data_IF_772803660932
#
_entry.id   IF_772803660932
#
_cell.length_a   1.000
_cell.length_b   1.000
_cell.length_c   1.000
_cell.angle_alpha   90.00
_cell.angle_beta   90.00
_cell.angle_gamma   90.00
#
_symmetry.space_group_name_H-M   'P 1'
#
loop_
_entity.id
_entity.type
_entity.pdbx_description
1 polymer ?
#
# COMPACT_ATOMS: atom_id res chain seq x y z
N UNK A 1 40.69 -26.60 -12.71
CA UNK A 1 39.90 -25.57 -12.88
C UNK A 1 38.26 -26.51 -12.76
N UNK A 2 37.77 -25.64 -11.59
CA UNK A 2 36.98 -24.87 -11.01
C UNK A 2 35.98 -25.10 -9.87
N UNK A 3 36.12 -24.52 -9.02
CA UNK A 3 35.29 -24.34 -7.54
C UNK A 3 34.00 -23.37 -8.11
N UNK A 4 32.93 -24.42 -7.78
CA UNK A 4 31.42 -24.10 -8.02
C UNK A 4 31.30 -23.59 -6.60
N UNK A 5 31.02 -22.23 -6.53
CA UNK A 5 30.19 -21.44 -5.09
C UNK A 5 29.49 -21.95 -5.19
N UNK A 6 28.31 -22.86 -4.71
CA UNK A 6 27.21 -22.99 -4.00
C UNK A 6 26.95 -21.96 -2.69
N UNK A 7 26.69 -21.17 -3.17
CA UNK A 7 26.13 -19.69 -2.39
C UNK A 7 25.18 -20.33 -1.00
N UNK A 8 25.19 -20.93 -0.47
CA UNK A 8 24.60 -21.52 0.43
C UNK A 8 24.01 -20.69 1.17
N UNK A 9 23.42 -19.46 1.18
CA UNK A 9 22.68 -18.80 1.87
C UNK A 9 21.14 -19.19 2.93
N UNK A 10 21.38 -19.74 3.89
CA UNK A 10 19.84 -19.83 4.33
C UNK A 10 18.82 -19.30 3.82
N UNK A 11 17.88 -19.30 3.53
CA UNK A 11 16.51 -18.54 3.02
C UNK A 11 16.02 -18.14 4.43
N UNK A 12 16.66 -16.85 5.11
CA UNK A 12 15.80 -16.19 5.84
C UNK A 12 14.17 -15.73 5.59
N UNK A 13 13.52 -16.80 6.36
CA UNK A 13 12.09 -16.97 5.76
C UNK A 13 11.64 -14.82 6.45
N UNK A 14 10.44 -14.91 5.18
CA UNK A 14 10.82 -13.41 5.18
C UNK A 14 9.23 -13.09 5.94
N UNK A 15 9.35 -12.78 7.36
CA UNK A 15 8.57 -12.56 8.18
C UNK A 15 7.43 -11.63 7.48
N UNK A 16 6.44 -12.05 7.85
CA UNK A 16 5.60 -11.69 6.69
C UNK A 16 4.87 -10.60 8.12
N UNK A 17 4.14 -9.67 7.77
CA UNK A 17 4.24 -8.69 8.65
C UNK A 17 2.63 -8.82 8.72
N UNK A 18 2.26 -8.56 10.01
CA UNK A 18 0.38 -9.22 10.44
C UNK A 18 -0.12 -8.68 9.45
N UNK A 19 -1.14 -9.32 8.57
CA UNK A 19 -2.30 -8.54 8.26
C UNK A 19 -3.05 -8.07 9.12
N UNK A 20 -3.28 -6.45 8.44
CA UNK A 20 -3.78 -5.32 9.14
C UNK A 20 -4.97 -4.88 8.41
N UNK A 21 -6.24 -5.53 8.78
CA UNK A 21 -7.42 -5.20 8.16
C UNK A 21 -7.71 -3.73 8.36
N UNK A 22 -8.39 -3.12 6.98
CA UNK A 22 -8.77 -1.58 7.03
C UNK A 22 -10.40 -1.38 7.48
N UNK A 23 -10.22 -0.02 8.29
CA UNK A 23 -10.89 0.00 8.97
C UNK A 23 -11.92 1.20 7.80
N UNK A 24 -13.81 1.06 8.55
CA UNK A 24 -14.04 2.02 7.04
C UNK A 24 -13.49 3.43 7.38
N UNK A 25 -13.54 4.06 8.38
CA UNK A 25 -12.94 5.03 8.39
C UNK A 25 -11.73 5.33 7.75
N UNK A 26 -10.53 4.28 7.49
CA UNK A 26 -9.29 4.53 6.82
C UNK A 26 -9.77 4.34 5.44
N UNK A 27 -10.62 3.62 4.71
CA UNK A 27 -11.40 3.62 3.44
C UNK A 27 -12.18 4.76 2.65
N UNK A 28 -12.64 5.61 3.87
CA UNK A 28 -13.08 6.77 3.55
C UNK A 28 -12.11 8.06 3.68
N UNK A 29 -11.64 7.82 3.92
CA UNK A 29 -10.06 8.69 4.15
C UNK A 29 -9.55 8.84 2.97
N UNK A 30 -8.71 7.60 2.88
CA UNK A 30 -8.05 6.64 1.47
C UNK A 30 -9.25 7.70 -0.03
N UNK A 31 -10.64 7.48 0.12
CA UNK A 31 -11.11 8.44 -1.04
C UNK A 31 -10.91 9.60 -1.25
N UNK A 32 -11.02 9.86 0.07
CA UNK A 32 -11.19 11.81 0.12
C UNK A 32 -10.07 12.33 -0.42
N UNK A 33 -8.84 11.57 -0.10
CA UNK A 33 -7.17 11.93 -0.08
C UNK A 33 -7.01 11.81 -1.61
N UNK A 34 -7.33 10.39 -2.10
CA UNK A 34 -7.54 10.60 -4.00
C UNK A 34 -8.07 12.02 -4.54
N UNK A 35 -9.23 11.49 -4.16
CA UNK A 35 -10.34 12.36 -5.04
C UNK A 35 -9.34 13.80 -5.08
N UNK A 36 -9.28 14.66 -3.77
CA UNK A 36 -8.31 16.04 -3.51
C UNK A 36 -6.87 15.33 -4.66
N UNK A 37 -5.75 14.47 -4.59
CA UNK A 37 -4.95 14.76 -5.20
C UNK A 37 -4.78 13.87 -6.84
N UNK A 38 -5.87 13.09 -7.14
CA UNK A 38 -6.28 13.10 -8.01
C UNK A 38 -6.36 13.59 -9.02
N UNK A 39 -6.68 14.89 -9.15
CA UNK A 39 -7.43 16.21 -9.64
C UNK A 39 -6.07 17.25 -9.65
N UNK A 40 -5.30 16.90 -8.89
CA UNK A 40 -4.21 17.88 -9.18
C UNK A 40 -3.16 17.25 -10.20
N UNK A 41 -3.11 16.18 -9.97
CA UNK A 41 -1.93 15.57 -11.13
C UNK A 41 -2.60 14.29 -11.97
N UNK A 42 -2.56 14.88 -13.20
CA UNK A 42 -2.71 13.67 -14.23
C UNK A 42 -1.94 12.60 -14.37
N UNK A 43 -0.58 12.57 -14.04
CA UNK A 43 0.29 11.97 -14.53
C UNK A 43 0.69 10.53 -13.31
N UNK A 44 -0.01 10.95 -11.91
CA UNK A 44 0.44 9.79 -10.83
C UNK A 44 0.10 10.54 -9.71
N UNK A 45 -0.48 9.72 -9.13
CA UNK A 45 -1.25 9.76 -7.43
C UNK A 45 0.03 9.83 -6.69
N UNK A 46 0.23 10.99 -5.84
CA UNK A 46 0.91 11.28 -4.77
C UNK A 46 0.90 10.12 -3.23
N UNK A 47 0.98 8.92 -3.30
CA UNK A 47 0.39 8.43 -2.39
C UNK A 47 1.18 8.57 -0.58
N UNK A 48 2.33 9.42 -0.72
CA UNK A 48 3.08 9.76 0.37
C UNK A 48 2.03 11.35 0.76
N UNK A 49 1.67 12.03 0.06
CA UNK A 49 0.55 13.27 0.73
C UNK A 49 -0.54 12.56 1.16
N UNK A 50 -1.25 11.53 0.22
CA UNK A 50 -2.36 10.69 0.76
C UNK A 50 -2.17 10.06 2.18
N UNK A 51 -0.95 9.68 2.71
CA UNK A 51 -0.38 8.99 3.78
C UNK A 51 -0.35 10.47 4.75
N UNK A 52 0.37 11.10 4.60
CA UNK A 52 0.38 12.51 5.88
C UNK A 52 -0.69 13.15 6.42
N UNK A 53 -1.73 13.39 4.54
CA UNK A 53 -3.13 14.16 4.84
C UNK A 53 -3.91 13.13 6.08
N UNK A 54 -3.91 12.24 5.58
CA UNK A 54 -4.76 10.40 6.64
C UNK A 54 -4.24 10.62 7.67
N UNK A 55 -2.43 10.87 8.32
CA UNK A 55 -1.86 10.46 9.45
C UNK A 55 -2.54 9.99 10.91
N UNK A 56 -3.92 11.14 11.05
CA UNK A 56 -4.30 10.53 12.29
C UNK A 56 -5.08 9.61 12.50
N UNK A 57 -5.86 9.08 11.25
CA UNK A 57 -6.70 8.16 10.88
C UNK A 57 -6.23 7.11 10.65
N UNK A 58 -5.60 6.91 9.93
CA UNK A 58 -4.49 5.53 9.23
C UNK A 58 -3.43 4.97 10.40
N UNK A 59 -3.48 3.37 10.50
CA UNK A 59 -2.88 3.15 11.90
C UNK A 59 -1.94 3.10 11.43
N UNK A 60 -0.63 3.21 12.25
CA UNK A 60 0.94 3.28 12.85
C UNK A 60 0.87 2.18 12.51
N UNK A 61 2.17 2.24 10.48
CA UNK A 61 2.72 1.25 9.98
C UNK A 61 2.08 0.91 8.70
N UNK A 62 0.95 1.69 8.55
CA UNK A 62 0.33 2.28 7.14
C UNK A 62 1.80 2.72 6.29
N UNK A 63 2.07 1.67 5.15
CA UNK A 63 3.02 2.55 4.00
C UNK A 63 1.93 3.07 2.78
N UNK A 64 2.61 4.07 2.24
CA UNK A 64 1.76 4.41 0.46
C UNK A 64 1.57 3.43 -0.24
N UNK A 65 2.82 2.38 -0.06
CA UNK A 65 2.16 1.28 -0.95
C UNK A 65 0.77 0.19 -0.70
N UNK A 66 0.73 0.17 0.80
CA UNK A 66 -0.77 0.04 1.49
C UNK A 66 -1.42 0.35 0.60
N UNK A 67 -1.42 1.74 0.72
CA UNK A 67 -2.83 2.56 -0.11
C UNK A 67 -2.87 2.19 -1.10
N UNK A 68 -2.01 2.32 -2.09
CA UNK A 68 -2.12 2.07 -3.82
C UNK A 68 -2.31 0.41 -3.54
N UNK A 69 -2.15 -0.75 -2.99
CA UNK A 69 -2.92 -1.72 -3.09
C UNK A 69 -4.04 -1.94 -2.92
N UNK A 70 -4.11 -0.73 -1.72
CA UNK A 70 -5.97 -1.00 -1.54
C UNK A 70 -6.72 -0.18 -2.32
N UNK A 71 -6.38 0.72 -3.19
CA UNK A 71 -7.01 1.38 -3.67
C UNK A 71 -7.20 0.62 -4.81
N UNK A 72 -6.26 0.13 -5.09
CA UNK A 72 -6.73 -0.96 -6.37
C UNK A 72 -7.44 -1.99 -6.15
N UNK A 73 -7.70 -2.51 -5.21
CA UNK A 73 -8.49 -3.20 -4.48
C UNK A 73 -9.69 -2.81 -4.29
N UNK A 74 -9.91 -1.41 -4.23
CA UNK A 74 -11.53 -0.77 -4.12
C UNK A 74 -12.00 -0.53 -5.67
N UNK A 75 -10.74 0.10 -6.52
CA UNK A 75 -11.50 0.01 -7.77
C UNK A 75 -11.53 -1.75 -8.24
N UNK A 76 -11.16 -2.20 -7.93
CA UNK A 76 -11.23 -3.89 -8.61
C UNK A 76 -13.04 -4.78 -7.89
N UNK A 77 -12.95 -3.78 -6.71
CA UNK A 77 -14.30 -4.29 -5.73
C UNK A 77 -15.36 -3.48 -6.40
N UNK A 78 -14.98 -2.70 -7.32
CA UNK A 78 -16.10 -2.22 -8.40
C UNK A 78 -16.87 -2.85 -9.21
N UNK A 79 -15.94 -3.77 -9.51
CA UNK A 79 -16.73 -4.62 -10.89
C UNK A 79 -16.88 -6.09 -10.39
N UNK A 80 -17.87 -6.34 -9.49
CA UNK A 80 -18.34 -7.48 -9.24
C UNK A 80 -19.92 -6.84 -9.18
N UNK A 81 -20.23 -6.82 -9.98
CA UNK A 81 -22.58 -6.74 -9.80
C UNK A 81 -22.71 -7.95 -10.21
#
# INVERSE_FOLDING_TARGET
MTKVWFSTYPAIPQLRRKKLPWTREEEEKLKEGFQMYSSLNEKSIPWKNILDYGESVFQKGRTPMDLKDKWRNICKGSLKL
#
